data_IF_484179696790
#
_entry.id   IF_484179696790
#
_cell.length_a   1.000
_cell.length_b   1.000
_cell.length_c   1.000
_cell.angle_alpha   90.00
_cell.angle_beta   90.00
_cell.angle_gamma   90.00
#
_symmetry.space_group_name_H-M   'P 1'
#
loop_
_entity.id
_entity.type
_entity.pdbx_description
1 polymer ?
#
# COMPACT_ATOMS: atom_id res chain seq x y z
N UNK A 1 -9.27 -20.56 8.09
CA UNK A 1 -9.37 -19.47 7.14
C UNK A 1 -10.43 -19.14 7.16
N UNK A 2 -11.77 -20.14 6.64
CA UNK A 2 -13.19 -20.40 6.35
C UNK A 2 -13.84 -19.13 7.53
N UNK A 3 -13.57 -19.24 8.18
CA UNK A 3 -14.74 -18.65 8.97
C UNK A 3 -14.05 -16.97 8.90
N UNK A 4 -12.73 -16.88 8.93
CA UNK A 4 -12.24 -15.30 9.15
C UNK A 4 -12.71 -14.50 7.30
N UNK A 5 -12.95 -15.96 6.20
CA UNK A 5 -13.40 -15.46 5.18
C UNK A 5 -14.94 -15.10 4.95
N UNK A 6 -15.46 -15.23 5.71
CA UNK A 6 -16.76 -14.99 5.90
C UNK A 6 -17.55 -14.06 6.29
N UNK A 7 -18.84 -13.14 5.52
CA UNK A 7 -19.32 -12.20 5.53
C UNK A 7 -19.84 -12.30 6.84
N UNK A 8 -19.95 -13.01 7.90
CA UNK A 8 -20.06 -12.78 9.29
C UNK A 8 -18.71 -12.15 9.90
N UNK A 9 -17.90 -12.53 9.64
CA UNK A 9 -16.59 -12.64 10.79
C UNK A 9 -15.67 -10.89 10.28
N UNK A 10 -16.28 -10.71 8.34
CA UNK A 10 -15.77 -9.43 8.20
C UNK A 10 -16.07 -8.37 8.24
N UNK A 11 -17.69 -8.45 8.48
CA UNK A 11 -18.56 -7.67 9.17
C UNK A 11 -18.41 -7.21 10.61
N UNK A 12 -18.40 -8.12 10.85
CA UNK A 12 -17.83 -8.15 12.26
C UNK A 12 -16.33 -7.48 12.93
N UNK A 13 -15.70 -7.62 12.38
CA UNK A 13 -14.23 -6.86 12.15
C UNK A 13 -14.10 -5.64 11.51
N UNK A 14 -15.04 -5.59 10.75
CA UNK A 14 -14.93 -3.95 9.95
C UNK A 14 -15.64 -3.01 10.66
N UNK A 15 -16.90 -3.20 11.53
CA UNK A 15 -17.42 -2.86 12.77
C UNK A 15 -16.35 -2.13 13.45
N UNK A 16 -15.48 -2.96 13.79
CA UNK A 16 -15.17 -2.80 15.28
C UNK A 16 -13.43 -1.94 14.93
N UNK A 17 -13.04 -2.26 14.25
CA UNK A 17 -11.59 -1.81 13.22
C UNK A 17 -11.53 -1.10 12.04
N UNK A 18 -12.62 -0.78 11.67
CA UNK A 18 -12.86 0.31 10.64
C UNK A 18 -12.24 -0.28 9.01
N UNK A 19 -11.59 -1.85 9.14
CA UNK A 19 -11.10 -2.30 8.11
C UNK A 19 -11.40 -2.95 7.15
N UNK A 20 -11.46 -2.83 5.59
CA UNK A 20 -11.50 -2.83 4.42
C UNK A 20 -12.07 -4.53 3.57
N UNK A 21 -12.61 -4.81 3.12
CA UNK A 21 -12.99 -6.44 2.57
C UNK A 21 -12.25 -6.83 1.70
N UNK A 22 -11.11 -7.75 0.92
CA UNK A 22 -10.66 -7.70 -0.17
C UNK A 22 -11.05 -8.47 -0.83
N UNK A 23 -12.89 -8.77 -0.26
CA UNK A 23 -13.67 -9.75 -1.57
C UNK A 23 -14.77 -8.86 -1.72
N UNK A 24 -14.64 -8.24 -3.24
CA UNK A 24 -15.61 -7.75 -4.04
C UNK A 24 -17.08 -7.82 -3.45
N UNK A 25 -17.57 -9.19 -3.40
CA UNK A 25 -18.73 -9.55 -2.76
C UNK A 25 -19.42 -8.82 -1.42
N UNK A 26 -18.58 -8.42 -0.43
CA UNK A 26 -18.97 -8.28 0.99
C UNK A 26 -18.70 -6.70 0.60
N UNK A 27 -17.60 -6.25 0.19
CA UNK A 27 -17.15 -5.03 0.18
C UNK A 27 -18.01 -3.87 -0.39
N UNK A 28 -19.08 -4.79 -1.05
CA UNK A 28 -20.19 -3.98 -1.80
C UNK A 28 -21.74 -3.63 -0.95
N UNK A 29 -21.46 -4.47 0.19
CA UNK A 29 -22.51 -4.85 1.20
C UNK A 29 -22.85 -2.93 1.68
N UNK A 30 -23.93 -3.14 2.23
CA UNK A 30 -24.23 -1.54 3.04
C UNK A 30 -23.48 -1.71 3.96
N UNK A 31 -23.13 -2.68 5.22
CA UNK A 31 -22.41 -2.96 6.11
C UNK A 31 -21.11 -2.32 6.40
N UNK A 32 -20.79 -2.58 5.04
CA UNK A 32 -19.19 -1.96 4.67
C UNK A 32 -19.64 -0.65 3.79
N UNK A 33 -20.13 0.18 3.61
CA UNK A 33 -20.64 1.83 2.74
C UNK A 33 -20.92 2.46 3.99
N UNK A 34 -21.17 2.13 4.93
CA UNK A 34 -22.09 2.97 6.12
C UNK A 34 -21.68 4.34 6.46
N UNK A 35 -20.63 4.77 5.61
CA UNK A 35 -20.38 6.04 6.21
C UNK A 35 -19.51 6.67 5.02
N UNK A 36 -19.38 8.24 4.76
CA UNK A 36 -18.65 8.42 3.60
C UNK A 36 -17.26 8.57 3.14
N UNK A 37 -16.81 7.86 4.34
CA UNK A 37 -15.10 7.60 4.34
C UNK A 37 -15.03 6.14 3.85
N UNK A 38 -16.03 5.04 4.20
CA UNK A 38 -15.82 3.55 3.34
C UNK A 38 -16.46 3.47 1.59
N UNK A 39 -17.21 4.65 1.61
CA UNK A 39 -17.47 4.20 0.40
C UNK A 39 -16.64 5.01 -0.30
N UNK A 40 -15.38 6.26 -0.02
CA UNK A 40 -14.56 6.70 -0.64
C UNK A 40 -13.63 5.67 -0.90
N UNK A 41 -13.47 4.89 0.15
CA UNK A 41 -12.30 3.75 0.42
C UNK A 41 -12.39 2.45 -0.36
N UNK A 42 -13.59 1.94 -0.54
CA UNK A 42 -14.22 0.38 -1.53
C UNK A 42 -14.05 1.30 -2.82
N UNK A 43 -14.41 2.76 -3.07
CA UNK A 43 -14.41 2.89 -4.68
C UNK A 43 -12.78 3.30 -5.03
N UNK A 44 -12.22 3.65 -4.32
CA UNK A 44 -10.72 3.56 -4.31
C UNK A 44 -9.69 2.50 -4.67
N UNK A 45 -10.20 1.04 -3.99
CA UNK A 45 -10.04 -0.13 -3.80
C UNK A 45 -10.15 -0.56 -5.34
N UNK A 46 -11.20 -0.28 -6.10
CA UNK A 46 -11.74 -0.60 -7.39
C UNK A 46 -10.19 -0.51 -8.81
N UNK A 47 -9.48 1.09 -8.09
CA UNK A 47 -8.41 1.31 -9.11
C UNK A 47 -6.95 0.68 -8.48
N UNK A 48 -7.01 0.51 -7.71
CA UNK A 48 -5.84 0.41 -6.46
C UNK A 48 -5.09 -0.67 -7.00
N UNK A 49 -3.67 -0.19 -7.20
CA UNK A 49 -2.22 -1.57 -7.63
C UNK A 49 -1.68 -2.19 -6.51
N UNK A 50 -1.15 -3.11 -6.41
CA UNK A 50 -0.25 -3.77 -5.91
C UNK A 50 1.06 -2.80 -6.02
N UNK A 51 1.90 -2.98 -4.99
CA UNK A 51 3.52 -2.62 -5.54
C UNK A 51 3.85 -3.49 -6.36
N UNK A 52 5.08 -3.56 -6.83
CA UNK A 52 5.66 -4.50 -7.80
C UNK A 52 7.21 -5.13 -6.61
N UNK A 53 6.28 -5.65 -5.42
CA UNK A 53 6.99 -5.94 -4.71
C UNK A 53 7.29 -7.94 -4.87
N UNK A 54 7.82 -7.89 -6.09
CA UNK A 54 8.33 -9.51 -6.51
C UNK A 54 9.44 -9.65 -6.12
N UNK A 55 10.79 -8.70 -6.19
CA UNK A 55 11.80 -8.83 -5.77
C UNK A 55 11.82 -8.98 -4.15
N UNK A 56 12.76 -10.07 -3.54
CA UNK A 56 12.96 -10.54 -1.94
C UNK A 56 13.36 -9.67 -1.76
N UNK A 57 14.17 -7.69 -2.07
CA UNK A 57 14.82 -6.97 -1.69
C UNK A 57 14.01 -5.54 -1.80
N UNK A 58 12.75 -5.74 -2.14
CA UNK A 58 11.49 -4.78 -2.68
C UNK A 58 12.03 -3.82 -1.32
N UNK A 59 11.65 -4.33 0.11
CA UNK A 59 11.45 -3.36 1.32
C UNK A 59 12.90 -2.36 1.28
N UNK A 60 14.18 -3.45 1.05
CA UNK A 60 15.31 -2.57 0.95
C UNK A 60 15.25 -1.60 0.08
N UNK A 61 14.59 -1.66 -1.10
CA UNK A 61 14.84 -0.76 -2.16
C UNK A 61 13.91 0.59 -2.00
N UNK A 62 12.81 -0.03 -0.97
CA UNK A 62 11.71 1.05 -0.71
C UNK A 62 12.47 2.30 0.99
N UNK A 63 13.50 1.46 1.63
CA UNK A 63 13.97 2.00 2.24
C UNK A 63 14.75 2.72 1.63
N UNK A 64 15.69 2.56 0.80
CA UNK A 64 17.00 3.72 -0.15
C UNK A 64 15.92 4.84 -0.74
N UNK A 65 14.78 4.44 -1.45
CA UNK A 65 13.43 5.48 -1.45
C UNK A 65 13.17 6.42 -0.49
N UNK A 66 13.06 6.03 0.96
CA UNK A 66 12.75 6.74 1.97
C UNK A 66 14.08 7.86 2.55
N UNK A 67 15.41 7.11 2.31
CA UNK A 67 16.57 8.18 2.65
C UNK A 67 16.66 8.90 1.75
N UNK A 68 16.23 8.77 0.42
CA UNK A 68 16.02 9.63 -0.71
C UNK A 68 15.69 10.75 -0.49
N UNK A 69 14.36 10.22 -0.15
CA UNK A 69 13.62 11.70 0.07
C UNK A 69 13.84 12.34 1.47
N UNK A 70 14.41 12.01 2.47
CA UNK A 70 14.85 12.75 3.74
C UNK A 70 15.85 13.66 3.02
N UNK A 71 17.19 13.05 1.62
CA UNK A 71 18.23 14.00 1.11
C UNK A 71 17.86 15.09 0.91
N UNK A 72 16.31 14.71 0.00
CA UNK A 72 15.65 16.30 -1.02
C UNK A 72 15.07 16.81 0.16
N UNK A 73 14.28 16.81 0.56
CA UNK A 73 13.62 17.01 1.57
C UNK A 73 13.78 18.17 2.81
N UNK A 74 14.62 17.12 3.60
CA UNK A 74 15.52 17.42 4.83
C UNK A 74 17.00 18.10 4.08
N UNK A 75 17.84 17.50 3.60
CA UNK A 75 18.75 17.87 2.70
C UNK A 75 19.08 19.06 2.34
N UNK A 76 17.95 19.09 1.35
CA UNK A 76 18.01 20.42 0.40
C UNK A 76 19.06 19.69 -1.04
N UNK A 77 19.57 18.39 -0.81
CA UNK A 77 20.51 18.07 -2.16
C UNK A 77 19.43 18.04 -3.27
N UNK A 78 20.19 18.12 -4.27
CA UNK A 78 19.73 18.11 -5.69
C UNK A 78 19.07 17.26 -6.20
N UNK A 79 17.77 17.17 -6.90
CA UNK A 79 16.68 15.77 -6.89
C UNK A 79 17.39 15.07 -7.83
N UNK A 80 17.96 15.75 -8.43
CA UNK A 80 18.49 14.45 -9.88
C UNK A 80 19.77 14.29 -9.74
N UNK A 81 20.76 14.75 -8.89
CA UNK A 81 21.94 13.82 -8.28
C UNK A 81 21.46 12.73 -7.22
N UNK A 82 20.61 12.98 -6.25
CA UNK A 82 19.52 11.80 -5.51
C UNK A 82 19.18 10.71 -6.27
N UNK A 83 18.31 11.37 -7.23
CA UNK A 83 17.60 10.03 -8.43
C UNK A 83 18.47 9.33 -9.06
N UNK A 84 19.81 9.61 -9.32
CA UNK A 84 20.52 9.04 -10.05
C UNK A 84 21.44 7.96 -9.09
N UNK A 85 22.13 8.38 -7.77
CA UNK A 85 22.16 7.73 -6.80
C UNK A 85 21.59 6.63 -6.67
N UNK A 86 20.42 6.70 -6.18
CA UNK A 86 19.16 6.04 -5.15
C UNK A 86 18.56 5.14 -6.46
N UNK A 87 19.09 5.56 -8.06
CA UNK A 87 18.48 4.53 -8.82
C UNK A 87 19.88 3.36 -8.93
N UNK A 88 20.91 4.02 -8.79
CA UNK A 88 21.97 2.65 -8.94
C UNK A 88 22.18 2.02 -8.42
N UNK A 89 21.73 2.31 -6.62
CA UNK A 89 21.72 1.23 -5.86
C UNK A 89 20.60 0.70 -5.88
N UNK A 90 19.54 0.71 -6.03
CA UNK A 90 18.42 -0.32 -6.55
C UNK A 90 18.54 -1.29 -7.41
N UNK A 91 19.03 -0.38 -8.48
CA UNK A 91 19.94 -1.35 -9.26
C UNK A 91 20.59 -2.67 -8.89
N UNK A 92 21.57 -2.11 -7.88
CA UNK A 92 22.55 -3.18 -7.00
C UNK A 92 21.86 -3.82 -6.07
N UNK A 93 20.62 -3.49 -6.26
CA UNK A 93 20.18 -4.44 -4.74
C UNK A 93 19.18 -5.91 -6.08
N UNK A 94 18.84 -5.10 -6.99
CA UNK A 94 18.15 -6.39 -7.54
C UNK A 94 18.90 -6.93 -8.26
N UNK A 95 19.75 -6.76 -8.58
CA UNK A 95 20.92 -7.26 -9.48
C UNK A 95 20.74 -7.12 -11.32
N UNK A 96 20.29 -5.48 -11.31
CA UNK A 96 19.91 -5.11 -12.97
C UNK A 96 20.97 -3.77 -13.09
#
# INVERSE_FOLDING_TARGET
>A
VEFLLSKKAMVMYHQDQAVLSARKSIAALPEMNEDDYMKVFNKQSETARPLPATNPMFDNAMLEMTKALERVTVGKEDVGKVLAETEAKIKALYQE
#
